data_IF_872814590347
#
_entry.id   IF_872814590347
#
_cell.length_a   1.000
_cell.length_b   1.000
_cell.length_c   1.000
_cell.angle_alpha   90.00
_cell.angle_beta   90.00
_cell.angle_gamma   90.00
#
_symmetry.space_group_name_H-M   'P 1'
#
loop_
_entity.id
_entity.type
_entity.pdbx_description
1 polymer ?
#
# COMPACT_ATOMS: atom_id res chain seq x y z
N UNK A 1 15.11 -4.03 22.69
CA UNK A 1 15.28 -4.08 21.44
C UNK A 1 13.62 -4.07 20.36
N UNK A 2 13.49 -3.52 19.78
CA UNK A 2 12.45 -3.15 18.71
C UNK A 2 12.44 -4.00 18.19
N UNK A 3 11.23 -5.27 18.30
CA UNK A 3 11.30 -6.39 16.88
C UNK A 3 11.16 -5.29 15.82
N UNK A 4 11.80 -6.65 14.86
CA UNK A 4 11.55 -5.86 13.48
C UNK A 4 10.72 -6.56 13.09
N UNK A 5 9.82 -5.59 12.58
CA UNK A 5 9.10 -5.76 12.12
C UNK A 5 9.01 -6.22 10.27
N UNK A 6 8.40 -7.15 10.28
CA UNK A 6 8.36 -7.75 8.69
C UNK A 6 7.95 -6.26 7.46
N UNK A 7 8.80 -6.71 6.60
CA UNK A 7 8.94 -5.66 5.69
C UNK A 7 7.94 -5.67 4.66
N UNK A 8 6.87 -7.05 4.15
CA UNK A 8 5.77 -7.22 3.56
C UNK A 8 4.72 -6.58 4.62
N UNK A 9 4.73 -6.72 5.93
CA UNK A 9 3.42 -6.13 6.62
C UNK A 9 3.01 -4.54 6.59
N UNK A 10 4.83 -4.31 6.62
CA UNK A 10 4.85 -2.55 6.71
C UNK A 10 4.20 -1.90 5.37
N UNK A 11 4.84 -2.53 4.42
CA UNK A 11 3.96 -2.04 3.23
C UNK A 11 2.66 -1.88 3.26
N UNK A 12 2.25 -3.59 3.60
CA UNK A 12 0.30 -3.54 3.09
C UNK A 12 -0.16 -2.04 4.37
N UNK A 13 0.90 -1.97 5.57
CA UNK A 13 0.18 -1.18 6.49
C UNK A 13 0.46 0.53 6.25
N UNK A 14 1.64 0.54 5.08
CA UNK A 14 1.76 1.86 4.45
C UNK A 14 0.62 2.19 3.82
N UNK A 15 0.05 1.46 2.58
CA UNK A 15 -0.41 0.76 1.47
C UNK A 15 -2.06 1.36 2.47
N UNK A 16 -2.49 0.97 3.46
CA UNK A 16 -3.61 0.90 4.66
C UNK A 16 -3.88 2.89 4.34
N UNK A 17 -2.56 3.51 4.79
CA UNK A 17 -2.36 4.50 5.35
C UNK A 17 -2.70 5.72 4.18
N UNK A 18 -2.49 5.13 2.77
CA UNK A 18 -2.74 6.10 1.92
C UNK A 18 -4.10 5.88 0.73
N UNK A 19 -4.42 4.27 1.34
CA UNK A 19 -6.21 4.36 1.21
C UNK A 19 -6.99 5.33 2.02
N UNK A 20 -6.45 5.06 2.99
CA UNK A 20 -7.33 6.10 3.98
C UNK A 20 -7.66 7.24 3.57
N UNK A 21 -6.87 8.03 2.86
CA UNK A 21 -7.08 9.60 2.02
C UNK A 21 -8.23 9.51 1.24
N UNK A 22 -8.54 8.69 0.80
CA UNK A 22 -9.57 8.33 -0.33
C UNK A 22 -10.83 8.65 0.54
N UNK A 23 -11.51 8.44 1.97
CA UNK A 23 -12.30 8.21 2.93
C UNK A 23 -12.60 9.55 3.67
N UNK A 24 -11.62 10.13 3.58
CA UNK A 24 -11.40 11.95 4.06
C UNK A 24 -12.09 12.68 3.22
N UNK A 25 -13.10 13.28 3.50
CA UNK A 25 -14.24 14.59 3.27
C UNK A 25 -13.25 15.54 3.19
N UNK A 26 -12.37 16.06 3.90
CA UNK A 26 -11.63 17.10 3.33
C UNK A 26 -10.61 17.04 1.88
N UNK A 27 -10.30 16.12 1.48
CA UNK A 27 -9.22 15.81 0.65
C UNK A 27 -10.68 15.46 -0.89
N UNK A 28 -9.75 16.68 -1.95
CA UNK A 28 -10.80 16.90 -2.72
C UNK A 28 -10.96 15.98 -3.57
N UNK A 29 -11.46 15.49 -4.61
CA UNK A 29 -12.52 14.31 -5.04
C UNK A 29 -11.34 13.91 -6.01
N UNK A 30 -10.70 14.67 -6.61
CA UNK A 30 -9.77 14.15 -7.97
C UNK A 30 -8.29 13.81 -7.07
N UNK A 31 -8.36 14.51 -5.73
CA UNK A 31 -6.97 13.71 -5.46
C UNK A 31 -7.56 12.45 -4.63
N UNK A 32 -8.60 12.07 -4.20
CA UNK A 32 -9.01 10.91 -3.25
C UNK A 32 -9.07 9.82 -4.67
N UNK A 33 -9.06 10.22 -5.86
CA UNK A 33 -8.62 9.60 -7.11
C UNK A 33 -7.43 9.16 -7.38
N UNK A 34 -6.82 10.25 -6.82
CA UNK A 34 -5.12 9.89 -7.23
C UNK A 34 -4.66 9.27 -6.44
N UNK A 35 -4.80 9.07 -4.52
CA UNK A 35 -4.66 8.17 -3.86
C UNK A 35 -4.79 7.13 -4.49
N UNK A 36 -5.98 6.47 -4.59
CA UNK A 36 -6.65 5.28 -5.26
C UNK A 36 -6.00 4.61 -6.13
N UNK A 37 -5.57 5.60 -7.42
CA UNK A 37 -5.04 5.06 -8.49
C UNK A 37 -3.23 4.66 -8.00
N UNK A 38 -2.67 5.50 -6.87
CA UNK A 38 -1.24 5.14 -6.13
C UNK A 38 -1.39 3.93 -5.65
N UNK A 39 -2.49 3.75 -4.52
CA UNK A 39 -2.64 2.23 -3.98
C UNK A 39 -2.61 1.55 -4.73
N UNK A 40 -3.52 1.07 -6.21
CA UNK A 40 -3.70 0.27 -7.11
C UNK A 40 -2.24 -0.07 -7.65
N UNK A 41 -1.58 0.57 -7.49
CA UNK A 41 -0.01 0.96 -8.51
C UNK A 41 0.84 0.10 -7.60
N UNK A 42 0.96 0.50 -6.73
CA UNK A 42 1.54 -0.06 -5.11
C UNK A 42 1.62 -1.38 -5.02
N UNK A 43 0.02 -1.72 -4.96
CA UNK A 43 -0.32 -3.08 -4.67
C UNK A 43 -0.12 -3.98 -6.48
N UNK A 44 -0.50 -3.87 -7.65
CA UNK A 44 0.17 -4.52 -8.57
C UNK A 44 1.49 -4.98 -8.15
N UNK A 45 2.34 -3.77 -7.76
CA UNK A 45 3.89 -4.08 -7.68
C UNK A 45 3.86 -5.15 -6.17
N UNK A 46 3.23 -4.79 -5.23
CA UNK A 46 3.99 -5.69 -4.07
C UNK A 46 3.28 -7.58 -4.77
N UNK A 47 1.89 -7.54 -5.57
CA UNK A 47 1.91 -8.87 -5.95
C UNK A 47 3.15 -9.46 -7.17
N UNK A 48 3.19 -8.73 -7.87
CA UNK A 48 4.35 -9.12 -9.29
C UNK A 48 5.52 -9.56 -8.51
N UNK A 49 6.13 -8.38 -7.68
CA UNK A 49 7.48 -8.76 -7.55
C UNK A 49 7.54 -9.36 -6.09
N UNK A 50 7.11 -8.97 -4.89
CA UNK A 50 7.05 -9.44 -4.33
C UNK A 50 6.64 -10.84 -3.44
N UNK A 51 5.61 -10.76 -3.68
CA UNK A 51 4.92 -12.17 -3.80
C UNK A 51 5.17 -13.01 -4.20
N UNK A 52 5.50 -12.93 -5.33
CA UNK A 52 6.62 -13.95 -6.33
C UNK A 52 7.89 -14.19 -5.72
N UNK A 53 8.54 -13.67 -5.77
CA UNK A 53 9.83 -13.74 -4.83
C UNK A 53 9.71 -14.46 -3.78
N UNK A 54 8.86 -14.48 -2.61
CA UNK A 54 8.34 -15.22 -1.40
C UNK A 54 8.01 -16.43 -1.85
N UNK A 55 7.10 -16.95 -2.96
CA UNK A 55 6.76 -18.12 -3.49
C UNK A 55 7.93 -18.89 -4.01
N UNK A 56 8.97 -18.35 -4.05
CA UNK A 56 10.00 -19.30 -4.87
C UNK A 56 11.08 -19.44 -4.09
N UNK A 57 11.11 -18.93 -2.78
CA UNK A 57 11.74 -19.54 -1.68
C UNK A 57 11.15 -20.65 -1.06
#
# INVERSE_FOLDING_TARGET
MMPMINRELSMLAFNERVLAQCELPWVPTLERLRYLTIVSSNLDEFFEVRIAEQKER
#
